data_IF_725734099629
#
_entry.id   IF_725734099629
#
_cell.length_a   1.000
_cell.length_b   1.000
_cell.length_c   1.000
_cell.angle_alpha   90.00
_cell.angle_beta   90.00
_cell.angle_gamma   90.00
#
_symmetry.space_group_name_H-M   'P 1'
#
loop_
_entity.id
_entity.type
_entity.pdbx_description
1 polymer ?
#
# COMPACT_ATOMS: atom_id res chain seq x y z
N UNK A 1 9.43 -20.64 56.93
CA UNK A 1 10.45 -21.02 55.81
C UNK A 1 10.29 -21.26 54.32
N UNK A 2 9.24 -21.94 54.12
CA UNK A 2 8.82 -22.92 52.87
C UNK A 2 8.86 -21.85 51.91
N UNK A 3 7.68 -20.53 52.22
CA UNK A 3 7.24 -19.91 51.10
C UNK A 3 8.51 -19.15 50.43
N UNK A 4 9.73 -19.08 50.57
CA UNK A 4 10.84 -17.62 50.51
C UNK A 4 10.86 -18.48 49.53
N UNK A 5 11.49 -20.18 49.29
CA UNK A 5 12.10 -20.28 48.31
C UNK A 5 11.43 -20.62 47.14
N UNK A 6 9.77 -20.87 47.22
CA UNK A 6 8.97 -21.05 46.27
C UNK A 6 9.15 -20.34 45.36
N UNK A 7 9.23 -18.72 45.46
CA UNK A 7 9.29 -17.59 44.98
C UNK A 7 9.91 -17.38 43.70
N UNK A 8 11.70 -17.51 43.92
CA UNK A 8 12.23 -17.68 43.15
C UNK A 8 12.02 -18.56 42.02
N UNK A 9 12.13 -19.69 42.60
CA UNK A 9 11.90 -21.10 42.10
C UNK A 9 10.97 -21.32 40.97
N UNK A 10 9.88 -20.41 41.08
CA UNK A 10 8.48 -20.17 40.55
C UNK A 10 9.15 -19.49 39.10
N UNK A 11 9.63 -17.72 39.86
CA UNK A 11 9.96 -17.10 38.59
C UNK A 11 11.08 -17.63 37.99
N UNK A 12 12.06 -18.49 38.15
CA UNK A 12 12.95 -19.14 37.34
C UNK A 12 12.47 -19.57 36.11
N UNK A 13 11.20 -20.44 36.53
CA UNK A 13 10.43 -21.55 35.63
C UNK A 13 9.82 -20.59 34.82
N UNK A 14 8.88 -19.44 35.04
CA UNK A 14 8.23 -18.57 33.98
C UNK A 14 9.13 -18.03 33.48
N UNK A 15 10.54 -17.30 33.30
CA UNK A 15 11.50 -17.12 32.97
C UNK A 15 11.81 -18.01 31.77
N UNK A 16 12.22 -19.14 32.04
CA UNK A 16 12.58 -20.27 31.27
C UNK A 16 11.41 -21.01 30.45
N UNK A 17 10.41 -20.87 30.76
CA UNK A 17 8.94 -21.10 29.90
C UNK A 17 9.29 -19.99 28.76
N UNK A 18 9.13 -18.38 29.56
CA UNK A 18 8.80 -17.51 27.93
C UNK A 18 10.31 -17.60 27.23
N UNK A 19 11.56 -17.79 27.56
CA UNK A 19 12.80 -17.76 26.82
C UNK A 19 12.06 -18.82 25.48
N UNK A 20 12.00 -20.20 26.51
CA UNK A 20 11.52 -21.00 25.36
C UNK A 20 10.46 -21.16 24.03
N UNK A 21 9.43 -20.12 24.78
CA UNK A 21 7.93 -19.60 24.26
C UNK A 21 8.85 -18.99 22.57
N UNK A 22 9.95 -17.91 23.42
CA UNK A 22 9.78 -17.36 22.48
C UNK A 22 11.14 -17.49 21.29
N UNK A 23 11.75 -18.89 21.16
CA UNK A 23 13.10 -19.28 20.76
C UNK A 23 12.12 -20.44 19.32
N UNK A 24 10.85 -21.04 20.67
CA UNK A 24 10.29 -22.40 19.30
C UNK A 24 9.55 -21.28 18.86
N UNK A 25 8.64 -20.44 19.17
CA UNK A 25 7.06 -20.00 18.34
C UNK A 25 8.17 -19.17 17.59
N UNK A 26 8.27 -19.16 16.31
CA UNK A 26 8.84 -18.76 14.85
C UNK A 26 7.65 -17.06 15.19
N UNK A 27 8.74 -16.16 15.12
CA UNK A 27 8.50 -14.87 15.03
C UNK A 27 6.89 -14.49 14.17
N UNK A 28 6.11 -14.77 14.51
CA UNK A 28 4.74 -14.56 13.37
C UNK A 28 4.94 -13.15 13.54
N UNK A 29 5.44 -13.00 11.67
CA UNK A 29 5.24 -11.37 11.75
C UNK A 29 3.65 -11.43 11.15
N UNK A 30 3.30 -10.06 11.11
CA UNK A 30 1.65 -10.28 10.76
C UNK A 30 1.19 -10.65 9.49
N UNK A 31 2.03 -10.49 8.60
CA UNK A 31 2.18 -11.02 7.09
C UNK A 31 1.89 -12.78 6.99
N UNK A 32 1.69 -13.39 7.86
CA UNK A 32 1.34 -14.59 7.75
C UNK A 32 0.10 -14.92 8.12
N UNK A 33 -0.58 -13.64 8.99
CA UNK A 33 -2.06 -14.11 9.28
C UNK A 33 -3.25 -13.34 7.98
N UNK A 34 -2.27 -12.53 7.10
CA UNK A 34 -2.68 -11.85 6.29
C UNK A 34 -2.90 -12.92 5.09
N UNK A 35 -2.17 -13.76 4.60
CA UNK A 35 -2.73 -14.67 3.61
C UNK A 35 -4.40 -15.93 4.38
N UNK A 36 -4.60 -14.90 5.67
CA UNK A 36 -6.39 -15.95 6.00
C UNK A 36 -6.91 -15.10 5.58
N UNK A 37 -6.82 -13.25 5.48
CA UNK A 37 -7.39 -12.70 5.47
C UNK A 37 -7.79 -12.86 4.18
N UNK A 38 -9.22 -13.03 3.94
CA UNK A 38 -9.90 -13.27 2.74
C UNK A 38 -9.76 -11.77 1.73
N UNK A 39 -9.22 -12.36 0.35
CA UNK A 39 -8.31 -11.06 -0.77
C UNK A 39 -9.52 -10.40 -1.23
N UNK A 40 -10.80 -9.84 -0.32
CA UNK A 40 -11.98 -9.71 -0.74
C UNK A 40 -12.93 -8.55 0.22
N UNK A 41 -12.38 -8.54 1.20
CA UNK A 41 -13.16 -7.25 2.28
C UNK A 41 -12.51 -6.61 2.81
N UNK A 42 -12.84 -5.32 1.40
CA UNK A 42 -12.43 -3.91 1.49
C UNK A 42 -11.87 -3.17 3.28
N UNK A 43 -10.54 -2.92 2.93
CA UNK A 43 -9.96 -2.64 4.48
C UNK A 43 -10.04 -1.09 4.28
N UNK A 44 -10.83 -0.84 5.11
CA UNK A 44 -11.77 0.77 5.12
C UNK A 44 -10.83 1.76 4.51
N UNK A 45 -10.91 2.61 3.21
CA UNK A 45 -10.03 3.83 2.88
C UNK A 45 -10.55 3.89 1.31
N UNK A 46 -11.03 3.20 0.33
CA UNK A 46 -11.22 3.11 -0.66
C UNK A 46 -12.48 2.22 -1.30
N UNK A 47 -13.65 2.53 -1.09
CA UNK A 47 -14.69 1.14 -1.82
C UNK A 47 -14.85 1.63 -3.62
N UNK A 48 -14.90 0.53 -3.77
CA UNK A 48 -14.85 0.48 -4.91
C UNK A 48 -16.22 1.35 -5.79
N UNK A 49 -16.85 2.08 -4.72
CA UNK A 49 -18.14 2.41 -5.58
C UNK A 49 -18.23 4.01 -4.47
N UNK A 50 -18.11 4.96 -4.78
CA UNK A 50 -18.48 6.01 -4.10
C UNK A 50 -20.03 7.24 -4.16
N UNK A 51 -20.42 7.00 -3.51
CA UNK A 51 -21.96 8.32 -3.28
C UNK A 51 -21.64 9.19 -2.90
N UNK A 52 -21.88 10.54 -3.67
CA UNK A 52 -21.86 11.74 -3.57
C UNK A 52 -23.10 11.96 -2.19
N UNK A 53 -22.18 12.81 -1.01
CA UNK A 53 -23.36 12.82 0.17
C UNK A 53 -22.36 11.70 1.54
N UNK A 54 -21.48 10.75 1.28
CA UNK A 54 -20.70 9.72 2.02
C UNK A 54 -19.01 10.36 2.31
N UNK A 55 -18.70 11.16 1.43
CA UNK A 55 -17.30 11.35 1.31
C UNK A 55 -17.25 11.90 3.07
N UNK A 56 -17.96 12.00 3.75
CA UNK A 56 -17.76 12.44 5.34
C UNK A 56 -17.51 11.16 6.32
N UNK A 57 -17.35 9.92 5.52
CA UNK A 57 -16.84 8.75 6.76
C UNK A 57 -15.00 8.92 6.63
N UNK A 58 -14.64 9.30 5.69
CA UNK A 58 -13.36 9.22 5.31
C UNK A 58 -11.96 10.15 6.59
N UNK A 59 -13.24 11.46 6.22
CA UNK A 59 -13.02 12.65 7.26
C UNK A 59 -12.53 12.91 8.25
N UNK A 60 -13.07 11.58 8.76
CA UNK A 60 -13.47 11.26 10.46
C UNK A 60 -12.06 10.84 11.07
N UNK A 61 -11.15 9.89 10.21
CA UNK A 61 -9.67 9.67 10.86
C UNK A 61 -8.76 10.04 10.09
N UNK A 62 -8.04 10.69 11.49
CA UNK A 62 -6.68 11.13 10.99
C UNK A 62 -5.45 10.52 10.54
N UNK A 63 -5.84 9.00 10.90
CA UNK A 63 -4.83 8.19 10.83
C UNK A 63 -3.89 8.24 9.81
N UNK A 64 -2.49 7.76 9.60
CA UNK A 64 -1.55 7.86 8.60
C UNK A 64 -1.88 6.87 7.76
N UNK A 65 -1.85 7.02 6.18
CA UNK A 65 -2.11 6.26 5.37
C UNK A 65 -0.81 5.99 4.97
N UNK A 66 0.30 6.70 4.26
CA UNK A 66 1.55 6.48 3.84
C UNK A 66 2.61 7.94 4.55
N UNK A 67 3.64 7.29 4.04
CA UNK A 67 4.61 8.46 4.19
C UNK A 67 5.33 8.41 2.91
N UNK A 68 5.54 10.18 2.29
CA UNK A 68 6.52 10.05 0.81
C UNK A 68 7.94 10.70 1.20
N UNK A 69 8.75 10.42 0.47
CA UNK A 69 10.08 11.18 0.53
C UNK A 69 10.41 11.82 -0.76
N UNK A 70 10.42 12.80 -1.23
CA UNK A 70 10.62 13.06 -2.12
C UNK A 70 12.24 14.05 -2.59
N UNK A 71 12.88 13.30 -3.76
CA UNK A 71 14.50 13.73 -3.82
C UNK A 71 14.25 14.81 -3.93
N UNK A 72 15.35 15.79 -3.45
CA UNK A 72 15.21 17.31 -3.41
C UNK A 72 14.28 17.88 -3.19
N UNK A 73 13.77 17.77 -2.38
CA UNK A 73 12.71 18.27 -1.43
C UNK A 73 12.83 18.25 0.34
N UNK A 74 13.61 19.62 0.39
CA UNK A 74 14.04 19.71 1.77
C UNK A 74 12.95 20.22 2.78
N UNK A 75 11.73 20.95 1.71
CA UNK A 75 10.96 21.83 2.49
C UNK A 75 9.61 21.81 2.10
N UNK A 76 9.14 20.81 1.72
CA UNK A 76 7.71 20.11 1.48
C UNK A 76 7.37 21.04 0.25
N UNK A 77 8.06 21.88 -0.66
CA UNK A 77 7.76 22.46 -1.72
C UNK A 77 6.99 22.03 -2.56
N UNK A 78 6.94 20.63 -3.15
CA UNK A 78 6.26 20.21 -3.72
C UNK A 78 4.46 19.97 -3.55
N UNK A 79 3.43 20.75 -4.20
CA UNK A 79 2.31 20.17 -4.15
C UNK A 79 1.92 19.22 -5.38
N UNK A 80 2.31 18.11 -4.76
CA UNK A 80 1.74 16.91 -5.31
C UNK A 80 0.06 16.15 -4.87
N UNK A 81 -0.49 16.05 -6.08
CA UNK A 81 -1.24 14.54 -5.93
C UNK A 81 -1.17 13.65 -6.01
N UNK A 82 -1.82 12.88 -5.22
CA UNK A 82 -1.19 11.45 -5.16
C UNK A 82 -2.72 10.49 -5.65
N UNK A 83 -2.40 10.31 -6.98
CA UNK A 83 -3.73 9.24 -7.59
C UNK A 83 -3.77 7.98 -6.91
N UNK A 84 -4.93 7.49 -5.80
CA UNK A 84 -4.55 5.85 -6.08
C UNK A 84 -5.71 5.28 -7.12
N UNK A 85 -6.87 5.14 -6.79
CA UNK A 85 -7.80 5.04 -7.34
C UNK A 85 -8.93 6.03 -8.41
N UNK A 86 -9.35 5.23 -9.43
CA UNK A 86 -10.06 6.49 -10.49
C UNK A 86 -11.64 5.74 -11.07
N UNK A 87 -12.38 6.58 -10.71
CA UNK A 87 -13.95 6.34 -11.20
C UNK A 87 -13.96 7.54 -12.30
N UNK A 88 -14.70 6.43 -13.53
CA UNK A 88 -14.81 7.52 -14.57
C UNK A 88 -16.19 7.12 -15.00
N UNK A 89 -17.44 6.43 -14.39
CA UNK A 89 -18.78 6.34 -14.85
C UNK A 89 -19.80 6.92 -13.49
N UNK A 90 -20.20 7.65 -14.46
CA UNK A 90 -21.29 8.09 -13.26
C UNK A 90 -22.82 7.53 -13.40
N UNK A 91 -23.36 6.93 -12.83
CA UNK A 91 -24.55 6.50 -13.18
C UNK A 91 -26.31 7.36 -12.84
N UNK A 92 -25.37 8.79 -12.15
CA UNK A 92 -26.59 9.63 -11.68
C UNK A 92 -26.49 9.68 -10.36
N UNK A 93 -26.05 8.52 -9.54
CA UNK A 93 -25.76 8.70 -8.32
C UNK A 93 -24.64 8.13 -7.62
N UNK A 94 -23.56 7.23 -8.41
CA UNK A 94 -22.95 6.81 -7.72
C UNK A 94 -21.80 6.83 -8.69
N UNK A 95 -20.87 6.93 -8.50
CA UNK A 95 -19.19 6.41 -9.46
C UNK A 95 -18.14 5.42 -9.38
N UNK A 96 -18.44 4.65 -10.23
CA UNK A 96 -17.48 3.44 -10.66
C UNK A 96 -16.77 3.57 -11.79
N UNK A 97 -15.85 2.78 -12.00
CA UNK A 97 -15.12 2.40 -12.78
C UNK A 97 -15.48 0.74 -13.84
N UNK A 98 -14.95 1.12 -15.21
CA UNK A 98 -14.82 -0.17 -15.44
C UNK A 98 -13.55 -0.76 -15.91
N UNK A 99 -13.22 -1.96 -14.92
CA UNK A 99 -12.04 -2.93 -14.70
C UNK A 99 -11.56 -3.20 -16.03
N UNK A 100 -11.04 -2.36 -16.57
CA UNK A 100 -10.71 -2.59 -18.18
C UNK A 100 -8.79 -2.16 -17.71
N UNK A 101 -8.42 -3.74 -17.20
CA UNK A 101 -6.88 -3.67 -16.79
C UNK A 101 -6.03 -4.00 -17.66
N UNK A 102 -5.00 -3.51 -17.74
CA UNK A 102 -3.50 -3.95 -18.56
C UNK A 102 -2.50 -4.38 -17.30
N UNK A 103 -2.38 -5.87 -17.61
CA UNK A 103 -1.18 -6.39 -16.60
C UNK A 103 0.17 -6.22 -17.25
N UNK A 104 1.14 -5.68 -16.20
CA UNK A 104 2.47 -5.53 -16.70
C UNK A 104 3.18 -6.16 -15.97
N UNK A 105 4.27 -6.42 -16.66
CA UNK A 105 5.21 -7.37 -15.39
C UNK A 105 6.57 -6.47 -15.39
N UNK A 106 7.50 -7.21 -14.14
CA UNK A 106 9.09 -6.22 -13.91
C UNK A 106 9.74 -6.55 -15.20
N UNK A 107 10.53 -5.70 -15.87
CA UNK A 107 11.73 -5.61 -16.10
C UNK A 107 13.03 -5.66 -15.28
N UNK A 108 13.89 -6.06 -15.79
CA UNK A 108 15.09 -6.19 -15.11
C UNK A 108 15.27 -5.32 -13.81
N UNK A 109 15.76 -5.88 -12.41
CA UNK A 109 15.34 -5.19 -11.22
C UNK A 109 13.94 -4.80 -10.59
N UNK A 110 13.21 -5.72 -10.80
CA UNK A 110 11.56 -4.70 -9.93
C UNK A 110 11.29 -3.74 -10.74
N UNK A 111 11.77 -2.86 -12.30
CA UNK A 111 11.31 -1.89 -12.78
C UNK A 111 9.87 -2.39 -13.64
N UNK A 112 8.77 -0.91 -13.35
CA UNK A 112 7.85 -1.60 -14.49
C UNK A 112 7.75 -0.40 -15.39
N UNK A 113 7.52 0.12 -16.16
CA UNK A 113 7.02 0.80 -17.14
C UNK A 113 5.57 1.25 -17.56
N UNK A 114 5.09 2.27 -17.04
CA UNK A 114 3.88 2.99 -16.77
C UNK A 114 4.00 3.80 -17.81
N UNK A 115 4.48 4.41 -18.35
CA UNK A 115 3.89 5.43 -19.75
C UNK A 115 2.91 4.79 -21.03
N UNK A 116 2.08 5.89 -20.56
CA UNK A 116 1.15 5.29 -21.91
C UNK A 116 1.80 6.24 -22.99
N UNK A 117 1.25 5.48 -23.88
CA UNK A 117 1.40 6.17 -25.35
C UNK A 117 0.32 7.14 -25.63
N UNK A 118 0.10 8.32 -24.46
CA UNK A 118 -0.59 9.15 -25.46
C UNK A 118 -0.32 9.74 -25.78
N UNK A 119 -0.69 9.73 -27.58
CA UNK A 119 -0.34 9.86 -28.59
C UNK A 119 -0.35 11.92 -28.85
N UNK A 120 -1.38 12.27 -28.14
CA UNK A 120 -1.47 13.80 -28.17
C UNK A 120 -1.53 14.55 -26.46
N UNK A 121 -0.95 13.83 -25.73
CA UNK A 121 -0.30 15.02 -24.30
C UNK A 121 0.95 16.03 -24.80
N UNK A 122 -0.02 16.93 -24.06
CA UNK A 122 1.15 18.21 -24.23
C UNK A 122 3.00 17.63 -23.89
N UNK A 123 4.12 17.78 -24.61
CA UNK A 123 5.15 17.74 -23.98
C UNK A 123 4.97 18.92 -23.09
N UNK A 124 5.12 18.59 -21.89
CA UNK A 124 4.89 19.54 -20.82
C UNK A 124 6.66 19.02 -20.24
N UNK A 125 7.29 19.78 -20.63
CA UNK A 125 8.82 19.59 -19.96
C UNK A 125 9.13 19.87 -18.78
N UNK A 126 8.14 18.45 -17.95
CA UNK A 126 8.02 18.63 -16.20
C UNK A 126 9.38 18.35 -15.65
N UNK A 127 9.95 18.44 -15.02
CA UNK A 127 11.40 17.33 -14.74
C UNK A 127 10.43 16.69 -14.35
N UNK A 128 11.70 15.34 -13.87
CA UNK A 128 11.06 14.16 -13.52
C UNK A 128 11.26 13.91 -12.06
N UNK A 129 10.28 13.81 -11.85
CA UNK A 129 10.78 13.54 -9.76
C UNK A 129 10.76 12.44 -9.29
N UNK A 130 11.56 11.92 -8.19
CA UNK A 130 12.22 10.95 -7.86
C UNK A 130 11.12 10.99 -6.28
N UNK A 131 10.71 9.75 -6.17
CA UNK A 131 9.81 9.72 -4.93
C UNK A 131 9.88 8.01 -4.33
N UNK A 132 10.16 8.09 -2.89
CA UNK A 132 9.93 7.06 -2.09
C UNK A 132 8.59 6.83 -1.15
N UNK A 133 8.01 6.08 -1.55
CA UNK A 133 6.25 5.80 -0.72
C UNK A 133 6.68 4.42 0.36
N UNK A 134 6.08 4.71 1.33
CA UNK A 134 5.90 3.85 2.18
C UNK A 134 4.35 3.71 2.99
N UNK A 135 3.64 2.80 2.35
CA UNK A 135 2.58 2.15 3.04
C UNK A 135 2.10 1.65 4.46
N UNK A 136 1.37 2.26 5.25
CA UNK A 136 0.91 1.89 6.21
C UNK A 136 0.45 0.18 6.08
N UNK A 137 0.51 -0.53 6.72
CA UNK A 137 0.00 -1.76 6.60
C UNK A 137 -1.83 -2.33 6.75
N UNK A 138 -2.55 -1.67 6.06
CA UNK A 138 -3.84 -1.33 5.53
C UNK A 138 -4.42 -2.63 4.75
N UNK A 139 -3.85 -3.68 3.99
CA UNK A 139 -4.50 -4.23 3.31
C UNK A 139 -4.81 -4.04 2.29
N UNK A 140 -4.06 -2.76 1.40
CA UNK A 140 -4.46 -1.96 -0.04
C UNK A 140 -3.47 -2.86 -1.01
N UNK A 141 -4.46 -2.98 -2.35
CA UNK A 141 -3.20 -3.15 -3.43
C UNK A 141 -3.47 -2.22 -4.29
N UNK A 142 -3.58 -1.12 -3.74
CA UNK A 142 -3.24 0.40 -4.88
C UNK A 142 -1.91 1.23 -4.41
N UNK A 143 -1.26 1.57 -5.36
CA UNK A 143 -0.49 2.41 -5.75
C UNK A 143 -0.52 4.01 -5.81
N UNK A 144 -0.33 4.64 -4.93
CA UNK A 144 -0.30 6.10 -4.92
C UNK A 144 0.67 6.91 -5.52
N UNK A 145 0.53 7.35 -6.73
CA UNK A 145 1.45 7.76 -7.91
C UNK A 145 0.86 9.60 -8.10
N UNK A 146 1.78 10.11 -8.44
CA UNK A 146 1.68 11.36 -9.19
C UNK A 146 0.77 11.02 -10.37
N UNK A 147 0.68 12.33 -10.77
CA UNK A 147 -0.47 12.68 -11.82
C UNK A 147 -0.12 11.62 -13.02
N UNK A 148 1.03 11.63 -13.26
CA UNK A 148 1.81 11.61 -14.17
C UNK A 148 3.06 10.46 -14.79
N UNK A 149 2.77 9.08 -13.90
CA UNK A 149 3.96 8.37 -13.54
C UNK A 149 4.78 7.62 -14.48
N UNK A 150 5.88 7.76 -15.12
CA UNK A 150 6.58 7.33 -16.17
C UNK A 150 6.86 5.93 -15.45
N UNK A 151 7.55 5.58 -14.21
CA UNK A 151 7.83 4.00 -13.75
C UNK A 151 7.61 4.03 -12.52
N UNK A 152 7.52 2.62 -12.28
CA UNK A 152 7.81 1.97 -10.75
C UNK A 152 7.93 1.07 -10.31
N UNK A 153 9.15 1.13 -9.23
CA UNK A 153 10.31 0.27 -9.07
C UNK A 153 10.00 -0.14 -7.64
N UNK A 154 9.61 -2.05 -7.46
CA UNK A 154 9.44 -2.73 -6.58
C UNK A 154 9.44 -4.26 -6.73
N UNK A 155 9.32 -4.68 -5.37
CA UNK A 155 9.54 -6.27 -5.28
C UNK A 155 8.06 -6.71 -5.56
N UNK A 156 7.63 -6.31 -6.50
CA UNK A 156 6.56 -6.77 -7.12
C UNK A 156 6.15 -7.79 -7.70
N UNK A 157 5.59 -9.14 -8.74
CA UNK A 157 5.66 -9.77 -9.45
C UNK A 157 4.44 -9.26 -10.96
N UNK A 158 3.81 -8.83 -10.49
CA UNK A 158 2.80 -8.21 -11.71
C UNK A 158 1.82 -6.89 -11.06
N UNK A 159 1.64 -5.85 -11.52
CA UNK A 159 1.09 -4.81 -11.60
C UNK A 159 -0.03 -4.80 -12.77
N UNK A 160 -1.36 -4.25 -12.61
CA UNK A 160 -2.16 -4.02 -13.24
C UNK A 160 -2.27 -1.99 -13.06
N UNK A 161 -2.35 -1.61 -14.53
CA UNK A 161 -2.61 -0.34 -15.15
C UNK A 161 -4.45 -0.42 -15.56
N UNK A 162 -5.38 0.14 -15.31
CA UNK A 162 -6.33 0.94 -15.74
C UNK A 162 -6.57 2.08 -16.56
N UNK A 163 -7.11 2.05 -17.36
CA UNK A 163 -7.74 3.51 -18.41
C UNK A 163 -7.62 4.79 -17.40
N UNK A 164 -8.07 4.52 -16.17
CA UNK A 164 -7.84 5.84 -15.73
C UNK A 164 -6.75 6.50 -15.19
N UNK A 165 -5.65 5.32 -14.68
CA UNK A 165 -4.44 5.51 -14.91
C UNK A 165 -3.92 5.09 -13.11
N UNK A 166 -5.17 4.37 -12.86
CA UNK A 166 -5.01 3.77 -10.94
C UNK A 166 -4.50 2.64 -11.49
N UNK A 167 -3.56 2.12 -10.15
CA UNK A 167 -2.58 0.92 -10.46
C UNK A 167 -2.20 0.23 -9.77
N UNK A 168 -2.69 -1.14 -9.71
CA UNK A 168 -2.93 -2.40 -8.54
C UNK A 168 -1.49 -3.17 -8.27
N UNK A 169 -1.39 -3.92 -7.61
CA UNK A 169 -0.60 -4.63 -7.04
C UNK A 169 -1.68 -5.94 -7.20
N UNK A 170 -1.00 -7.01 -8.02
CA UNK A 170 -1.34 -8.28 -8.27
C UNK A 170 -1.16 -9.66 -7.45
N UNK A 171 0.30 -9.04 -7.04
CA UNK A 171 1.02 -9.94 -6.12
C UNK A 171 0.57 -10.12 -4.70
N UNK A 172 0.03 -10.89 -4.32
CA UNK A 172 -0.65 -11.80 -3.07
C UNK A 172 0.61 -11.56 -1.76
N UNK A 173 1.67 -11.88 -2.30
CA UNK A 173 2.84 -12.40 -1.70
C UNK A 173 3.21 -11.35 -1.01
N UNK A 174 3.22 -10.07 -1.83
CA UNK A 174 4.13 -9.01 -1.74
C UNK A 174 3.25 -7.56 -1.87
N UNK A 175 2.62 -7.30 -0.57
CA UNK A 175 1.64 -6.38 -0.50
C UNK A 175 2.33 -5.08 -0.40
N UNK A 176 2.09 -4.41 -0.87
CA UNK A 176 2.08 -2.45 -1.06
C UNK A 176 2.53 -2.43 0.11
N UNK A 177 3.59 -2.21 0.61
CA UNK A 177 4.85 -1.38 1.41
C UNK A 177 5.39 -0.70 0.86
N UNK A 178 6.32 -0.72 0.57
CA UNK A 178 7.44 0.32 -0.58
C UNK A 178 7.80 -0.07 -1.82
N UNK A 179 7.62 1.39 -2.26
CA UNK A 179 8.01 1.47 -4.17
C UNK A 179 8.58 2.64 -3.73
N UNK A 180 8.98 3.01 -5.29
CA UNK A 180 9.78 4.04 -5.69
C UNK A 180 9.00 4.64 -7.36
N UNK A 181 8.67 5.17 -7.34
CA UNK A 181 8.44 6.48 -8.94
C UNK A 181 8.85 7.54 -9.07
#
# INVERSE_FOLDING_TARGET
ASLSLASPMLVLCILLGAVAIFFLLPRVSAGYLSAYASSGEITTGFSDTVQLGRIGEIQQSSSVVMHIQIEGDERGGFDLKWRGVTLSNFDGRSWSNHRNQRVLFPQLEGHFILSQPHANAPLRSSRPIHYQVLMEPMGMNVFFLAAEPESLKGSYRAVAIEDGGAVFDLDPEHPVARYQA
#
